data_IF_762293961454
#
_entry.id   IF_762293961454
#
_cell.length_a   1.000
_cell.length_b   1.000
_cell.length_c   1.000
_cell.angle_alpha   90.00
_cell.angle_beta   90.00
_cell.angle_gamma   90.00
#
_symmetry.space_group_name_H-M   'P 1'
#
loop_
_entity.id
_entity.type
_entity.pdbx_description
1 polymer ?
#
# COMPACT_ATOMS: atom_id res chain seq x y z
N UNK A 1 17.30 25.39 11.39
CA UNK A 1 16.71 25.17 10.67
C UNK A 1 17.04 24.13 9.24
N UNK A 2 17.72 24.15 8.87
CA UNK A 2 18.60 23.06 7.89
C UNK A 2 18.00 21.62 8.65
N UNK A 3 18.56 21.17 10.12
CA UNK A 3 18.72 20.03 10.69
C UNK A 3 16.85 19.85 11.01
N UNK A 4 16.68 20.98 11.30
CA UNK A 4 14.78 20.43 11.17
C UNK A 4 14.18 19.91 10.20
N UNK A 5 14.57 20.88 8.87
CA UNK A 5 14.21 20.52 7.27
C UNK A 5 14.48 18.88 7.15
N UNK A 6 15.66 18.29 7.45
CA UNK A 6 16.25 16.83 7.64
C UNK A 6 15.43 15.99 8.32
N UNK A 7 15.23 15.98 9.50
CA UNK A 7 14.43 15.38 9.87
C UNK A 7 12.71 15.29 9.62
N UNK A 8 12.15 16.18 9.29
CA UNK A 8 10.86 15.83 8.56
C UNK A 8 11.10 15.49 7.04
N UNK A 9 11.63 15.48 6.60
CA UNK A 9 12.22 15.09 5.45
C UNK A 9 12.17 13.20 5.00
N UNK A 10 12.87 12.60 6.25
CA UNK A 10 13.71 11.51 7.04
C UNK A 10 12.15 10.60 7.31
N UNK A 11 11.42 11.93 8.01
CA UNK A 11 10.38 10.92 8.39
C UNK A 11 8.64 10.71 7.87
N UNK A 12 9.31 11.84 6.63
CA UNK A 12 8.17 10.99 4.90
C UNK A 12 8.05 10.26 4.39
N UNK A 13 10.11 10.00 4.16
CA UNK A 13 10.60 9.00 3.58
C UNK A 13 10.37 7.53 4.59
N UNK A 14 10.51 7.60 5.68
CA UNK A 14 9.85 6.39 6.75
C UNK A 14 8.16 6.22 6.52
N UNK A 15 7.37 7.36 6.61
CA UNK A 15 6.21 7.26 6.47
C UNK A 15 5.66 6.20 5.12
N UNK A 16 6.00 6.71 3.91
CA UNK A 16 6.04 6.40 2.67
C UNK A 16 6.39 4.90 2.62
N UNK A 17 7.54 4.72 3.26
CA UNK A 17 7.91 3.23 3.18
C UNK A 17 7.10 2.39 4.21
N UNK A 18 6.62 2.71 5.15
CA UNK A 18 6.13 2.01 6.06
C UNK A 18 4.58 1.74 5.13
N UNK A 19 3.49 3.15 4.48
CA UNK A 19 2.67 2.88 3.86
C UNK A 19 2.94 1.60 2.69
N UNK A 20 3.98 1.59 2.16
CA UNK A 20 4.76 1.05 0.96
C UNK A 20 4.58 -0.49 1.50
N UNK A 21 5.31 -0.99 2.64
CA UNK A 21 4.86 -2.13 3.38
C UNK A 21 3.67 -2.68 3.70
N UNK A 22 2.95 -2.01 3.92
CA UNK A 22 1.13 -2.32 4.59
C UNK A 22 0.56 -2.69 3.23
N UNK A 23 0.76 -1.98 2.45
CA UNK A 23 0.11 -2.42 1.26
C UNK A 23 0.51 -3.86 0.21
N UNK A 24 1.84 -4.07 0.66
CA UNK A 24 2.79 -5.01 -0.36
C UNK A 24 2.00 -6.28 0.79
N UNK A 25 1.67 -5.99 1.93
CA UNK A 25 1.45 -7.14 3.07
C UNK A 25 0.02 -7.75 2.55
N UNK A 26 -0.74 -6.08 2.53
CA UNK A 26 -2.24 -6.12 2.31
C UNK A 26 -2.28 -7.17 0.76
N UNK A 27 -1.75 -6.94 -0.19
CA UNK A 27 -1.48 -7.23 -1.92
C UNK A 27 -1.33 -9.11 -1.04
N UNK A 28 -0.49 -9.32 -0.82
CA UNK A 28 -0.18 -10.77 -0.55
C UNK A 28 -0.93 -11.29 0.42
N UNK A 29 -1.38 -10.75 1.31
CA UNK A 29 -2.39 -11.56 2.28
C UNK A 29 -3.83 -11.65 1.35
N UNK A 30 -4.24 -10.94 0.71
CA UNK A 30 -5.57 -11.04 -0.33
C UNK A 30 -5.31 -12.11 -1.50
N UNK A 31 -4.52 -11.93 -1.84
CA UNK A 31 -4.02 -13.17 -3.19
C UNK A 31 -3.13 -14.55 -2.57
N UNK A 32 -2.81 -14.29 -1.23
CA UNK A 32 -2.21 -15.62 -0.72
C UNK A 32 -3.14 -16.86 -0.06
N UNK A 33 -4.39 -16.16 0.25
CA UNK A 33 -5.26 -17.60 0.77
C UNK A 33 -6.03 -18.22 -0.37
N UNK A 34 -5.79 -17.84 -1.84
CA UNK A 34 -6.06 -18.71 -2.92
C UNK A 34 -5.46 -19.72 -2.70
N UNK A 35 -4.02 -19.97 -2.48
CA UNK A 35 -3.25 -20.89 -2.70
C UNK A 35 -3.81 -21.81 -1.73
N UNK A 36 -3.73 -21.33 -0.52
CA UNK A 36 -4.48 -22.63 0.32
C UNK A 36 -5.92 -23.44 0.22
N UNK A 37 -6.59 -22.64 -0.76
CA UNK A 37 -7.90 -23.28 -1.16
C UNK A 37 -8.82 -22.86 0.02
N UNK A 38 -8.75 -22.72 1.34
CA UNK A 38 -9.13 -22.24 3.05
C UNK A 38 -10.30 -21.40 3.11
N UNK A 39 -11.51 -21.36 3.06
CA UNK A 39 -12.53 -20.18 3.18
C UNK A 39 -12.52 -19.48 4.30
N UNK A 40 -11.94 -20.30 5.49
CA UNK A 40 -12.01 -19.63 6.96
C UNK A 40 -10.39 -18.81 6.83
N UNK A 41 -9.43 -19.30 5.98
CA UNK A 41 -8.01 -18.77 6.06
C UNK A 41 -8.04 -17.49 5.45
N UNK A 42 -9.21 -17.67 4.36
CA UNK A 42 -9.33 -16.09 3.46
C UNK A 42 -10.24 -15.28 3.90
N UNK A 43 -11.11 -15.77 4.74
CA UNK A 43 -11.87 -14.61 5.83
C UNK A 43 -10.99 -14.12 6.94
N UNK A 44 -10.35 -14.70 7.56
CA UNK A 44 -8.96 -14.04 8.47
C UNK A 44 -8.46 -13.12 7.71
N UNK A 45 -7.79 -13.58 6.35
CA UNK A 45 -6.76 -12.58 5.63
C UNK A 45 -7.95 -11.10 5.40
N UNK A 46 -9.12 -11.40 4.82
CA UNK A 46 -9.91 -10.05 4.38
C UNK A 46 -9.95 -9.42 5.56
N UNK A 47 -10.39 -9.70 7.07
CA UNK A 47 -10.60 -9.18 8.22
C UNK A 47 -9.26 -8.34 8.30
N UNK A 48 -8.19 -9.44 8.37
CA UNK A 48 -6.65 -8.50 8.72
C UNK A 48 -7.06 -7.29 7.55
N UNK A 49 -6.72 -7.28 6.15
CA UNK A 49 -6.84 -6.37 5.12
C UNK A 49 -7.61 -5.41 5.35
N UNK A 50 -8.75 -5.27 5.88
CA UNK A 50 -9.83 -4.25 5.99
C UNK A 50 -10.24 -3.68 7.21
N UNK A 51 -10.01 -4.52 8.44
CA UNK A 51 -10.00 -3.89 9.65
C UNK A 51 -8.30 -3.14 10.39
N UNK A 52 -7.18 -4.08 9.61
CA UNK A 52 -6.34 -3.44 10.48
C UNK A 52 -5.15 -2.76 9.37
N UNK A 53 -5.27 -3.20 7.75
CA UNK A 53 -4.34 -2.53 7.14
C UNK A 53 -4.91 -1.41 6.38
N UNK A 54 -5.96 -1.87 5.69
CA UNK A 54 -6.99 -0.11 4.97
C UNK A 54 -6.79 0.83 6.27
N UNK A 55 -7.39 1.13 7.21
CA UNK A 55 -7.66 1.96 8.22
C UNK A 55 -6.14 2.40 8.52
N UNK A 56 -4.76 1.67 8.23
CA UNK A 56 -3.90 2.69 8.98
C UNK A 56 -2.93 3.00 7.49
N UNK A 57 -3.53 2.24 6.65
CA UNK A 57 -2.93 2.82 4.97
C UNK A 57 -3.47 4.33 4.79
N UNK A 58 -4.86 4.40 5.28
CA UNK A 58 -5.64 5.40 5.06
C UNK A 58 -5.07 6.84 6.01
N UNK A 59 -4.65 6.38 7.22
CA UNK A 59 -4.00 7.57 8.34
C UNK A 59 -2.71 7.83 7.73
N UNK A 60 -1.88 6.70 7.29
CA UNK A 60 -0.76 7.49 6.83
C UNK A 60 -0.66 8.02 5.46
N UNK A 61 -1.48 7.74 4.63
CA UNK A 61 -1.74 8.36 3.43
C UNK A 61 -2.09 9.82 3.80
N UNK A 62 -2.95 10.44 4.66
CA UNK A 62 -3.48 11.78 5.24
C UNK A 62 -2.19 12.12 6.16
N UNK A 63 -1.34 11.64 6.66
CA UNK A 63 -0.19 12.29 7.02
C UNK A 63 1.06 12.37 6.49
N UNK A 64 0.97 11.52 5.55
CA UNK A 64 1.85 11.97 4.16
C UNK A 64 1.97 13.32 3.47
N UNK A 65 0.05 13.72 3.54
CA UNK A 65 -0.09 14.43 2.56
C UNK A 65 -0.18 15.81 3.82
N UNK A 66 -0.38 16.00 4.70
CA UNK A 66 0.09 16.73 5.63
C UNK A 66 1.52 17.19 5.70
N UNK A 67 2.12 15.88 6.03
CA UNK A 67 3.73 16.30 6.21
C UNK A 67 4.34 17.04 4.92
N UNK A 68 3.99 16.74 3.88
CA UNK A 68 3.98 17.13 2.27
C UNK A 68 3.70 18.43 1.79
N UNK A 69 2.59 18.75 2.49
CA UNK A 69 1.80 20.35 2.32
C UNK A 69 2.75 21.08 3.67
N UNK A 70 3.44 20.56 4.54
CA UNK A 70 4.08 21.64 5.56
C UNK A 70 5.36 21.58 4.73
N UNK A 71 5.98 20.98 4.45
CA UNK A 71 7.20 20.82 3.63
C UNK A 71 7.22 21.64 2.78
N UNK A 72 6.01 22.15 1.81
CA UNK A 72 5.70 23.12 0.79
C UNK A 72 6.30 24.38 1.43
N UNK A 73 5.37 24.60 2.33
CA UNK A 73 5.19 25.89 2.86
C UNK A 73 6.36 26.43 3.23
N UNK A 74 7.79 25.40 3.93
CA UNK A 74 8.94 26.10 3.91
C UNK A 74 9.49 27.04 2.83
N UNK A 75 10.40 27.99 2.98
CA UNK A 75 10.56 28.44 2.06
C UNK A 75 12.02 28.67 1.74
N UNK A 76 12.91 27.36 2.61
CA UNK A 76 14.18 27.07 1.93
C UNK A 76 14.34 25.74 1.32
N UNK A 77 13.36 25.43 0.41
CA UNK A 77 13.37 23.69 0.19
C UNK A 77 14.11 24.02 -0.94
N UNK A 78 15.66 22.89 -1.29
CA UNK A 78 16.22 22.67 -2.42
C UNK A 78 15.02 22.03 -3.41
N UNK A 79 15.41 22.53 -5.06
CA UNK A 79 15.03 21.62 -5.82
C UNK A 79 14.22 20.56 -5.38
N UNK A 80 15.82 19.77 -4.95
CA UNK A 80 15.82 18.35 -4.86
C UNK A 80 14.92 17.75 -3.66
N UNK A 81 15.07 17.97 -2.96
CA UNK A 81 14.13 18.30 -1.67
C UNK A 81 12.16 18.56 -2.07
N UNK A 82 12.12 19.40 -2.78
CA UNK A 82 10.87 19.42 -3.29
C UNK A 82 10.37 18.62 -4.55
N UNK A 83 11.13 18.07 -5.38
CA UNK A 83 11.00 16.79 -6.21
C UNK A 83 10.60 15.99 -5.02
N UNK A 84 11.07 15.51 -4.21
CA UNK A 84 11.12 14.33 -3.65
C UNK A 84 9.24 14.57 -2.54
N UNK A 85 9.22 15.97 -2.03
CA UNK A 85 8.06 15.75 -1.49
C UNK A 85 6.95 15.47 -2.50
N UNK A 86 7.23 16.50 -3.51
CA UNK A 86 6.12 15.74 -4.75
C UNK A 86 6.38 14.29 -4.61
N UNK A 87 6.78 13.90 -5.06
CA UNK A 87 7.22 12.33 -5.52
C UNK A 87 5.91 11.69 -4.31
N UNK A 88 6.67 11.88 -3.08
CA UNK A 88 5.92 11.12 -1.52
C UNK A 88 4.68 11.30 -1.83
N UNK A 89 3.85 12.66 -2.02
CA UNK A 89 2.53 12.71 -2.45
C UNK A 89 1.61 11.76 -3.49
N UNK A 90 2.34 12.19 -4.54
CA UNK A 90 1.80 10.37 -5.67
C UNK A 90 1.97 9.60 -5.24
N UNK A 91 3.09 8.98 -4.33
CA UNK A 91 3.19 7.84 -4.21
C UNK A 91 2.39 7.17 -3.00
N UNK A 92 1.87 8.07 -2.37
CA UNK A 92 0.93 8.17 -1.50
C UNK A 92 -0.15 7.75 -2.01
N UNK A 93 -1.00 8.79 -3.00
CA UNK A 93 -2.04 8.52 -3.51
C UNK A 93 -2.04 7.21 -4.44
N UNK A 94 -0.84 6.41 -4.89
CA UNK A 94 -1.32 5.37 -5.97
C UNK A 94 -0.68 4.31 -4.90
N UNK A 95 -0.26 3.99 -3.57
CA UNK A 95 -0.51 3.19 -2.26
C UNK A 95 -1.70 2.69 -1.57
N UNK A 96 -2.69 4.15 -1.82
CA UNK A 96 -4.05 4.25 -1.44
C UNK A 96 -4.75 3.50 -2.24
N UNK A 97 -4.80 3.81 -3.58
CA UNK A 97 -5.08 3.33 -4.41
C UNK A 97 -5.55 1.81 -4.49
N UNK A 98 -3.94 1.55 -4.15
CA UNK A 98 -3.48 -0.40 -4.62
C UNK A 98 -4.32 -0.77 -3.17
N UNK A 99 -4.31 -0.27 -2.22
CA UNK A 99 -4.84 -0.65 -1.43
C UNK A 99 -6.12 -1.25 -0.95
N UNK A 100 -7.18 -0.30 -1.88
CA UNK A 100 -8.66 -0.23 -2.10
C UNK A 100 -8.19 -1.55 -3.23
N UNK A 101 -7.49 -1.38 -4.20
CA UNK A 101 -7.90 -2.93 -4.83
C UNK A 101 -7.04 -4.48 -4.35
N UNK A 102 -6.32 -3.90 -2.86
CA UNK A 102 -6.12 -5.09 -2.14
C UNK A 102 -7.27 -5.96 -1.66
N UNK A 103 -8.16 -4.61 -1.31
CA UNK A 103 -9.68 -4.95 -0.42
C UNK A 103 -10.83 -5.98 -1.66
N UNK A 104 -10.36 -5.04 -2.63
CA UNK A 104 -11.39 -5.96 -3.69
C UNK A 104 -10.98 -7.59 -4.27
N UNK A 105 -9.90 -7.45 -3.93
CA UNK A 105 -8.83 -8.76 -4.66
C UNK A 105 -9.49 -10.18 -3.04
N UNK A 106 -9.30 -9.62 -1.95
CA UNK A 106 -9.84 -9.85 -1.13
C UNK A 106 -10.94 -10.63 -0.91
N UNK A 107 -11.83 -9.72 -0.87
CA UNK A 107 -13.57 -10.38 -1.35
C UNK A 107 -13.50 -10.81 -2.49
N UNK A 108 -13.19 -10.71 -3.53
CA UNK A 108 -13.13 -11.74 -4.73
C UNK A 108 -12.31 -12.95 -4.43
N UNK A 109 -12.08 -12.97 -3.93
CA UNK A 109 -10.93 -14.45 -3.20
C UNK A 109 -11.93 -15.36 -3.07
N UNK A 110 -12.62 -15.24 -1.82
CA UNK A 110 -13.82 -15.83 -1.49
C UNK A 110 -14.76 -15.97 -2.17
N UNK A 111 -15.06 -15.10 -2.94
CA UNK A 111 -16.26 -15.60 -3.71
C UNK A 111 -15.62 -16.59 -4.51
N UNK A 112 -14.34 -16.33 -5.25
CA UNK A 112 -13.87 -17.26 -6.15
C UNK A 112 -13.32 -18.65 -5.25
N UNK A 113 -13.36 -18.83 -4.37
CA UNK A 113 -13.27 -20.06 -3.25
C UNK A 113 -14.76 -20.73 -3.12
N UNK A 114 -15.83 -20.15 -2.89
CA UNK A 114 -16.91 -20.49 -3.03
C UNK A 114 -17.68 -21.08 -4.06
N UNK A 115 -17.09 -20.05 -5.30
CA UNK A 115 -17.87 -20.73 -6.65
C UNK A 115 -16.39 -20.80 -7.49
N UNK A 116 -15.37 -21.36 -7.47
CA UNK A 116 -14.26 -21.53 -8.16
C UNK A 116 -14.58 -21.99 -9.92
N UNK A 117 -13.55 -20.82 -9.96
CA UNK A 117 -13.32 -21.28 -12.06
C UNK A 117 -11.77 -21.35 -12.10
N UNK A 118 -11.17 -22.43 -12.72
CA UNK A 118 -9.90 -23.19 -12.71
C UNK A 118 -9.74 -21.85 -13.46
N UNK A 119 -9.59 -21.21 -14.16
CA UNK A 119 -9.02 -20.56 -15.12
C UNK A 119 -8.41 -19.24 -14.89
N UNK A 120 -9.62 -18.64 -13.43
CA UNK A 120 -8.67 -17.55 -12.88
C UNK A 120 -7.82 -17.66 -11.31
N UNK A 121 -8.51 -18.84 -10.75
CA UNK A 121 -6.99 -19.94 -9.86
C UNK A 121 -5.83 -20.09 -10.25
N UNK A 122 -5.37 -20.13 -11.72
CA UNK A 122 -4.50 -20.34 -12.25
C UNK A 122 -3.62 -19.12 -12.81
N UNK A 123 -4.42 -17.88 -12.97
CA UNK A 123 -3.57 -16.54 -13.67
C UNK A 123 -3.32 -15.63 -12.03
N UNK A 124 -4.71 -15.89 -11.54
CA UNK A 124 -4.32 -14.72 -10.56
C UNK A 124 -2.90 -14.84 -9.75
N UNK A 125 -2.49 -16.40 -9.13
CA UNK A 125 -1.18 -15.78 -8.46
C UNK A 125 0.04 -15.01 -9.26
N UNK A 126 0.21 -15.70 -10.16
CA UNK A 126 1.06 -14.96 -11.32
C UNK A 126 1.09 -13.52 -11.25
N UNK A 127 -0.19 -12.57 -11.48
CA UNK A 127 -0.27 -11.46 -11.61
C UNK A 127 -0.24 -10.55 -10.26
N UNK A 128 -0.11 -11.44 -9.40
CA UNK A 128 0.25 -10.99 -7.82
C UNK A 128 1.27 -10.77 -7.65
N UNK A 129 2.37 -12.03 -8.03
CA UNK A 129 3.75 -11.32 -7.81
C UNK A 129 4.38 -10.66 -8.35
N UNK A 130 3.89 -10.24 -10.11
CA UNK A 130 4.11 -9.03 -10.60
C UNK A 130 4.13 -7.64 -10.01
N UNK A 131 2.92 -7.65 -9.17
CA UNK A 131 2.12 -6.57 -8.50
C UNK A 131 2.99 -6.16 -7.42
N UNK A 132 3.26 -7.69 -6.52
CA UNK A 132 3.90 -7.45 -5.67
C UNK A 132 5.36 -6.67 -5.69
N UNK A 133 5.87 -7.60 -6.94
CA UNK A 133 7.43 -6.88 -7.07
C UNK A 133 7.44 -5.47 -7.52
N UNK A 134 6.47 -5.10 -8.58
CA UNK A 134 6.18 -3.34 -8.95
C UNK A 134 5.97 -2.90 -7.38
N UNK A 135 5.26 -3.53 -6.45
CA UNK A 135 5.91 -2.40 -5.24
C UNK A 135 6.55 -2.34 -4.42
N UNK A 136 7.84 -3.44 -4.60
CA UNK A 136 8.43 -3.40 -3.63
C UNK A 136 9.94 -2.91 -4.49
N UNK A 137 9.87 -3.09 -5.35
CA UNK A 137 10.99 -2.34 -6.32
C UNK A 137 10.66 -0.29 -6.32
N UNK A 138 8.95 -0.33 -6.62
CA UNK A 138 8.80 1.63 -6.22
C UNK A 138 9.44 1.80 -4.71
N UNK A 139 8.88 1.73 -4.10
CA UNK A 139 9.69 1.74 -2.51
C UNK A 139 11.03 1.54 -1.85
#
# INVERSE_FOLDING_TARGET
MQRHFEIELEELRGRVLEMGSLVQRAIHLSVGSLYGNDVDAAAEATDEVIERIEPHVNELHREIDQRALDLHALQQVLAVDLRFVTAATRIGNDLERMSDRAVHIARRVISILTNPNPKSVIQIPKMAEAVEAMVRDSV
#
